data_IF_025882994310
#
_entry.id   IF_025882994310
#
_cell.length_a   1.000
_cell.length_b   1.000
_cell.length_c   1.000
_cell.angle_alpha   90.00
_cell.angle_beta   90.00
_cell.angle_gamma   90.00
#
_symmetry.space_group_name_H-M   'P 1'
#
loop_
_entity.id
_entity.type
_entity.pdbx_description
1 polymer ?
#
# COMPACT_ATOMS: atom_id res chain seq x y z
N UNK A 1 -12.40 52.84 17.00
CA UNK A 1 -12.90 52.58 15.81
C UNK A 1 -12.01 52.34 14.55
N UNK A 2 -11.57 50.92 14.31
CA UNK A 2 -11.19 50.04 13.31
C UNK A 2 -9.69 50.74 12.78
N UNK A 3 -8.50 49.69 12.72
CA UNK A 3 -8.71 48.76 11.35
C UNK A 3 -7.40 47.48 11.63
N UNK A 4 -7.53 46.93 11.45
CA UNK A 4 -6.59 45.65 10.92
C UNK A 4 -5.69 45.94 9.91
N UNK A 5 -4.64 44.46 9.91
CA UNK A 5 -3.40 44.78 8.73
C UNK A 5 -3.72 43.32 7.99
N UNK A 6 -2.95 43.98 6.49
CA UNK A 6 -3.10 43.27 5.52
C UNK A 6 -3.38 41.85 5.03
N UNK A 7 -4.29 42.07 4.30
CA UNK A 7 -3.91 41.50 3.05
C UNK A 7 -3.68 39.94 2.99
N UNK A 8 -4.56 38.95 2.69
CA UNK A 8 -4.12 37.62 2.35
C UNK A 8 -4.46 37.50 0.90
N UNK A 9 -3.55 37.99 0.13
CA UNK A 9 -4.17 38.23 -1.28
C UNK A 9 -4.04 36.20 -1.90
N UNK A 10 -5.27 35.43 -1.86
CA UNK A 10 -6.13 34.21 -2.36
C UNK A 10 -5.10 35.01 -3.70
N UNK A 11 -5.56 33.62 -4.73
CA UNK A 11 -4.87 33.70 -6.16
C UNK A 11 -6.32 33.27 -6.45
N UNK A 12 -7.48 33.96 -7.50
CA UNK A 12 -8.64 33.71 -8.27
C UNK A 12 -7.77 32.92 -8.86
N UNK A 13 -8.36 31.89 -9.10
CA UNK A 13 -8.11 31.14 -10.44
C UNK A 13 -9.64 31.17 -11.02
N UNK A 14 -9.12 31.70 -12.39
CA UNK A 14 -10.11 31.83 -13.35
C UNK A 14 -10.47 30.78 -13.86
N UNK A 15 -11.60 29.88 -14.36
CA UNK A 15 -11.59 28.61 -15.09
C UNK A 15 -11.37 29.42 -16.71
N UNK A 16 -10.36 29.73 -16.88
CA UNK A 16 -10.69 29.45 -18.90
C UNK A 16 -11.41 28.02 -19.49
N UNK A 17 -12.26 27.91 -19.47
CA UNK A 17 -12.93 26.95 -20.19
C UNK A 17 -12.53 26.98 -21.87
N UNK A 18 -11.80 25.68 -22.23
CA UNK A 18 -11.24 26.05 -23.43
C UNK A 18 -11.78 24.49 -24.09
N UNK A 19 -12.85 24.57 -25.22
CA UNK A 19 -13.38 23.35 -25.94
C UNK A 19 -12.37 22.05 -25.95
N UNK A 20 -12.79 21.22 -25.72
CA UNK A 20 -12.69 19.76 -25.80
C UNK A 20 -12.85 19.60 -27.39
N UNK A 21 -11.59 19.20 -27.73
CA UNK A 21 -11.28 18.59 -29.25
C UNK A 21 -10.26 17.13 -29.05
N UNK A 22 -11.15 16.35 -29.70
CA UNK A 22 -11.11 14.80 -29.63
C UNK A 22 -9.55 14.45 -29.95
N UNK A 23 -8.71 13.66 -29.01
CA UNK A 23 -8.51 12.15 -28.82
C UNK A 23 -7.61 11.95 -27.82
N UNK A 24 -7.64 10.21 -27.84
CA UNK A 24 -6.32 9.80 -26.78
C UNK A 24 -5.84 10.72 -25.75
N UNK A 25 -6.15 9.49 -24.60
CA UNK A 25 -5.26 8.69 -23.53
C UNK A 25 -4.53 10.16 -22.82
N UNK A 26 -5.13 10.35 -22.22
CA UNK A 26 -4.33 11.30 -20.99
C UNK A 26 -3.29 10.23 -20.19
N UNK A 27 -2.15 10.31 -20.56
CA UNK A 27 -0.76 9.94 -19.57
C UNK A 27 -0.57 11.03 -18.42
N UNK A 28 -1.21 10.60 -17.65
CA UNK A 28 -0.48 11.03 -16.39
C UNK A 28 0.70 11.68 -16.73
N UNK A 29 1.00 12.78 -17.05
CA UNK A 29 2.43 12.91 -16.86
C UNK A 29 3.23 13.52 -15.40
N UNK A 30 2.99 12.86 -14.42
CA UNK A 30 3.66 12.52 -13.33
C UNK A 30 4.74 14.32 -13.34
N UNK A 31 4.06 14.92 -13.40
CA UNK A 31 5.06 16.15 -12.65
C UNK A 31 5.77 15.39 -11.29
N UNK A 32 7.03 15.04 -12.10
CA UNK A 32 8.03 14.98 -11.09
C UNK A 32 8.91 16.40 -10.42
N UNK A 33 8.08 16.85 -9.04
CA UNK A 33 8.54 17.23 -8.38
C UNK A 33 9.98 17.70 -8.29
N UNK A 34 11.25 17.95 -8.69
CA UNK A 34 12.21 17.70 -8.62
C UNK A 34 12.71 18.23 -7.01
N UNK A 35 12.92 17.63 -6.40
CA UNK A 35 13.03 18.09 -4.74
C UNK A 35 14.66 18.38 -5.05
N UNK A 36 15.46 18.86 -5.31
CA UNK A 36 16.87 19.07 -4.78
C UNK A 36 17.40 18.65 -3.77
N UNK A 37 17.32 17.48 -2.95
CA UNK A 37 17.69 17.50 -1.94
C UNK A 37 17.35 15.90 -1.26
N UNK A 38 16.41 15.00 -1.83
CA UNK A 38 16.49 13.29 -1.69
C UNK A 38 17.35 12.86 -2.21
N UNK A 39 19.01 12.94 -1.75
CA UNK A 39 19.50 11.91 -1.72
C UNK A 39 18.97 10.54 -1.62
N UNK A 40 18.68 9.77 -2.88
CA UNK A 40 18.43 8.28 -3.39
C UNK A 40 18.99 7.27 -2.89
N UNK A 41 19.65 7.42 -1.36
CA UNK A 41 20.67 6.20 -1.32
C UNK A 41 20.17 4.97 -1.60
N UNK A 42 20.83 4.21 -2.31
CA UNK A 42 20.47 2.94 -2.98
C UNK A 42 20.84 2.26 -1.58
N UNK A 43 19.45 1.48 -1.12
CA UNK A 43 19.86 1.08 0.15
C UNK A 43 20.60 -0.31 -0.20
N UNK A 44 21.99 -0.43 0.10
CA UNK A 44 22.97 -1.70 -0.04
C UNK A 44 22.51 -2.98 0.42
N UNK A 45 22.07 -4.13 -0.73
CA UNK A 45 21.83 -5.26 -0.84
C UNK A 45 22.18 -5.80 0.63
N UNK A 46 22.15 -6.07 1.82
CA UNK A 46 23.04 -6.32 2.77
C UNK A 46 22.59 -7.79 3.72
N UNK A 47 21.49 -8.19 3.04
CA UNK A 47 20.79 -9.96 3.65
C UNK A 47 20.84 -10.57 2.25
N UNK A 48 21.33 -11.66 2.87
CA UNK A 48 21.50 -12.85 1.76
C UNK A 48 20.41 -14.16 2.00
N UNK A 49 19.85 -14.92 0.93
CA UNK A 49 18.63 -16.09 1.25
C UNK A 49 19.71 -17.31 0.78
N UNK A 50 20.23 -18.21 1.04
CA UNK A 50 21.14 -19.37 0.88
C UNK A 50 19.88 -20.54 0.35
N UNK A 51 19.36 -20.48 -0.69
CA UNK A 51 18.89 -21.68 -1.11
C UNK A 51 19.47 -23.36 -1.78
N UNK A 52 18.75 -24.26 -1.62
CA UNK A 52 18.87 -25.51 -2.24
C UNK A 52 18.11 -25.91 -3.11
N UNK A 53 18.05 -26.66 -4.73
CA UNK A 53 17.21 -26.48 -5.32
C UNK A 53 18.33 -27.84 -6.05
N UNK A 54 16.81 -28.54 -6.80
CA UNK A 54 17.79 -30.25 -7.71
C UNK A 54 18.01 -29.28 -9.23
N UNK A 55 18.17 -29.82 -10.10
CA UNK A 55 19.17 -29.18 -11.05
C UNK A 55 17.59 -29.19 -12.34
N UNK A 56 16.64 -29.56 -12.13
CA UNK A 56 15.23 -29.67 -12.61
C UNK A 56 14.71 -28.49 -12.01
N UNK A 57 14.72 -27.81 -10.28
CA UNK A 57 14.30 -26.58 -10.37
C UNK A 57 14.97 -25.65 -11.16
N UNK A 58 16.43 -25.78 -10.65
CA UNK A 58 17.13 -24.70 -11.59
C UNK A 58 17.04 -24.28 -12.88
N UNK A 59 16.98 -25.18 -13.79
CA UNK A 59 16.72 -25.39 -15.42
C UNK A 59 15.10 -24.63 -15.54
N UNK A 60 14.37 -25.01 -14.92
CA UNK A 60 13.24 -24.24 -15.32
C UNK A 60 13.60 -22.74 -14.83
N UNK A 61 13.91 -22.62 -13.69
CA UNK A 61 13.96 -21.05 -13.39
C UNK A 61 15.14 -20.42 -14.36
N UNK A 62 16.03 -20.80 -14.85
CA UNK A 62 17.13 -20.47 -15.95
C UNK A 62 16.17 -20.04 -17.04
N UNK A 63 15.43 -20.73 -17.30
CA UNK A 63 14.57 -20.84 -19.09
C UNK A 63 13.68 -19.39 -18.59
N UNK A 64 12.75 -19.38 -17.41
CA UNK A 64 11.53 -18.26 -17.26
C UNK A 64 12.57 -17.00 -16.76
N UNK A 65 13.88 -17.12 -16.54
CA UNK A 65 14.59 -15.91 -16.49
C UNK A 65 15.27 -15.27 -17.58
N UNK A 66 15.63 -16.46 -18.74
CA UNK A 66 15.99 -16.21 -19.78
C UNK A 66 14.37 -15.65 -20.92
N UNK A 67 13.42 -16.18 -20.51
CA UNK A 67 12.14 -15.52 -21.12
C UNK A 67 11.96 -14.08 -21.11
N UNK A 68 12.18 -13.73 -19.93
CA UNK A 68 11.74 -12.25 -19.06
C UNK A 68 12.87 -11.35 -19.11
N UNK A 69 14.45 -11.82 -19.64
CA UNK A 69 15.29 -10.97 -20.05
C UNK A 69 15.93 -10.37 -18.62
N UNK A 70 15.56 -11.14 -17.67
CA UNK A 70 16.13 -10.95 -15.61
C UNK A 70 17.26 -11.71 -15.73
N UNK A 71 17.93 -11.55 -14.84
CA UNK A 71 19.31 -12.26 -14.36
C UNK A 71 18.22 -13.39 -13.44
N UNK A 72 18.96 -14.70 -12.93
CA UNK A 72 18.13 -15.53 -12.38
C UNK A 72 17.43 -15.04 -10.84
N UNK A 73 19.19 -14.60 -10.04
CA UNK A 73 18.75 -13.74 -8.89
C UNK A 73 17.46 -12.30 -8.99
N UNK A 74 17.46 -12.18 -9.91
CA UNK A 74 16.73 -10.87 -9.81
C UNK A 74 14.84 -11.41 -10.23
N UNK A 75 14.73 -12.57 -11.16
CA UNK A 75 14.09 -13.49 -11.20
C UNK A 75 13.15 -13.78 -10.32
N UNK A 76 13.79 -14.85 -9.63
CA UNK A 76 13.57 -15.04 -7.98
C UNK A 76 13.23 -13.75 -7.12
N UNK A 77 13.73 -12.87 -6.49
CA UNK A 77 13.46 -12.04 -5.88
C UNK A 77 12.47 -11.38 -6.24
N UNK A 78 11.97 -10.74 -8.14
CA UNK A 78 10.94 -10.69 -8.00
C UNK A 78 9.45 -11.43 -7.85
N UNK A 79 9.64 -12.33 -8.30
CA UNK A 79 8.85 -13.74 -7.92
C UNK A 79 8.41 -14.03 -6.39
N UNK A 80 9.25 -13.71 -5.39
CA UNK A 80 9.15 -14.47 -4.60
C UNK A 80 8.18 -12.76 -3.39
N UNK A 81 8.94 -11.44 -3.89
CA UNK A 81 8.57 -10.34 -3.56
C UNK A 81 6.68 -10.46 -4.00
N UNK A 82 6.75 -10.74 -4.94
CA UNK A 82 5.10 -10.40 -5.69
C UNK A 82 4.74 -11.25 -4.68
N UNK A 83 4.63 -12.82 -4.77
CA UNK A 83 3.97 -13.68 -3.98
C UNK A 83 3.47 -13.56 -2.46
N UNK A 84 4.80 -13.02 -2.15
CA UNK A 84 4.88 -12.44 -1.02
C UNK A 84 4.00 -11.14 -0.64
N UNK A 85 4.08 -10.13 -1.52
CA UNK A 85 2.65 -9.14 -1.14
C UNK A 85 1.03 -9.64 -1.21
N UNK A 86 1.25 -11.05 -2.28
CA UNK A 86 -0.31 -11.38 -2.56
C UNK A 86 -0.70 -12.17 -1.45
N UNK A 87 0.80 -13.15 -0.56
CA UNK A 87 0.15 -13.46 0.73
C UNK A 87 -0.35 -12.92 2.13
N UNK A 88 0.27 -11.92 2.14
CA UNK A 88 0.17 -10.41 3.42
C UNK A 88 -1.56 -9.75 2.66
N UNK A 89 -1.58 -9.31 1.60
CA UNK A 89 -3.13 -8.63 1.03
C UNK A 89 -3.42 -9.86 1.25
N UNK A 90 -3.84 -11.06 1.03
CA UNK A 90 -4.59 -12.01 1.26
C UNK A 90 -5.32 -12.51 2.47
N UNK A 91 -3.89 -12.72 3.44
CA UNK A 91 -4.00 -12.04 4.91
C UNK A 91 -4.71 -10.98 6.09
N UNK A 92 -4.57 -10.01 5.41
CA UNK A 92 -4.74 -8.96 5.50
C UNK A 92 -6.08 -8.26 5.26
N UNK A 93 -6.81 -8.67 4.22
CA UNK A 93 -8.09 -8.99 4.08
C UNK A 93 -9.13 -9.75 4.64
N UNK A 94 -10.23 -8.80 4.95
CA UNK A 94 -10.98 -9.28 5.74
C UNK A 94 -12.38 -10.03 4.44
N UNK A 95 -12.71 -11.01 3.88
CA UNK A 95 -13.82 -10.44 2.38
C UNK A 95 -14.79 -11.14 3.26
N UNK A 96 -15.56 -10.33 3.25
CA UNK A 96 -17.33 -10.93 4.04
C UNK A 96 -18.16 -10.99 3.25
N UNK A 97 -18.84 -12.07 3.26
CA UNK A 97 -20.56 -12.15 2.09
C UNK A 97 -20.94 -11.32 2.99
N UNK A 98 -22.15 -10.90 2.63
CA UNK A 98 -23.63 -10.17 2.50
C UNK A 98 -24.08 -10.42 3.45
N UNK A 99 -24.36 -11.63 4.39
CA UNK A 99 -24.65 -11.61 5.63
C UNK A 99 -23.66 -11.34 6.93
N UNK A 100 -22.50 -11.52 6.37
CA UNK A 100 -21.34 -11.21 7.81
C UNK A 100 -21.56 -9.40 7.30
N UNK A 101 -21.32 -9.13 6.49
CA UNK A 101 -20.84 -7.33 6.16
C UNK A 101 -22.39 -7.12 6.74
N UNK A 102 -23.28 -7.24 6.98
CA UNK A 102 -24.72 -6.95 7.71
C UNK A 102 -24.58 -6.80 8.97
N UNK A 103 -23.90 -7.92 9.59
CA UNK A 103 -23.45 -7.97 10.92
C UNK A 103 -22.40 -7.39 11.04
N UNK A 104 -22.05 -7.12 10.45
CA UNK A 104 -20.65 -6.00 11.16
C UNK A 104 -21.13 -4.61 11.04
N UNK A 105 -22.08 -4.37 10.14
CA UNK A 105 -22.51 -2.61 10.13
C UNK A 105 -23.28 -2.85 10.95
N UNK A 106 -24.18 -3.99 11.51
CA UNK A 106 -25.48 -3.61 12.69
C UNK A 106 -24.49 -3.58 14.15
N UNK A 107 -23.38 -4.36 14.04
CA UNK A 107 -22.42 -4.00 15.73
C UNK A 107 -21.57 -3.01 15.19
N UNK A 108 -21.42 -2.01 14.51
CA UNK A 108 -20.86 -1.01 14.44
C UNK A 108 -21.88 -0.09 14.34
N UNK A 109 -22.70 -0.61 14.34
CA UNK A 109 -24.33 1.18 14.15
C UNK A 109 -24.86 0.84 16.02
N UNK A 110 -25.00 -0.19 16.52
CA UNK A 110 -25.18 -0.43 17.46
C UNK A 110 -24.31 -1.22 18.63
N UNK A 111 -23.39 -0.47 18.64
CA UNK A 111 -22.28 -1.12 19.61
C UNK A 111 -22.56 -2.16 20.85
N UNK A 112 -22.31 -3.63 21.17
CA UNK A 112 -22.98 -3.77 22.50
C UNK A 112 -21.96 -3.50 23.47
N UNK A 113 -22.76 -3.62 24.80
CA UNK A 113 -22.11 -3.60 25.46
C UNK A 113 -20.67 -4.95 25.79
N UNK A 114 -19.86 -4.32 26.85
CA UNK A 114 -18.71 -5.38 26.80
C UNK A 114 -19.11 -6.40 28.00
N UNK A 115 -19.09 -7.41 27.39
CA UNK A 115 -19.63 -8.63 28.28
C UNK A 115 -18.75 -8.81 29.48
N UNK A 116 -19.46 -9.65 30.87
CA UNK A 116 -18.66 -9.13 32.11
C UNK A 116 -17.33 -10.32 31.60
N UNK A 117 -17.11 -11.34 30.91
CA UNK A 117 -15.88 -12.15 31.24
C UNK A 117 -14.51 -11.04 30.37
N UNK A 118 -15.20 -10.28 29.37
CA UNK A 118 -14.32 -9.17 28.68
C UNK A 118 -14.07 -8.49 29.75
N UNK A 119 -14.75 -7.55 30.72
CA UNK A 119 -14.68 -6.49 31.90
C UNK A 119 -13.23 -7.31 32.62
N UNK A 120 -13.92 -8.34 32.96
CA UNK A 120 -12.89 -9.27 34.19
C UNK A 120 -11.44 -9.33 33.16
N UNK A 121 -11.23 -9.67 31.94
CA UNK A 121 -10.20 -9.53 31.56
C UNK A 121 -9.06 -8.66 31.22
N UNK A 122 -10.28 -7.27 31.22
CA UNK A 122 -9.58 -5.85 31.22
C UNK A 122 -9.10 -5.65 32.11
N UNK A 123 -9.55 -6.16 33.02
CA UNK A 123 -9.30 -5.19 34.91
C UNK A 123 -8.35 -6.38 35.28
N UNK A 124 -8.13 -7.42 34.51
CA UNK A 124 -6.67 -8.01 35.15
C UNK A 124 -5.00 -8.23 34.47
N UNK A 125 -5.59 -7.12 33.20
CA UNK A 125 -4.72 -6.54 32.15
C UNK A 125 -4.26 -5.12 32.60
N UNK A 126 -5.12 -4.51 33.70
CA UNK A 126 -4.85 -3.67 34.38
C UNK A 126 -3.74 -3.45 35.41
N UNK A 127 -4.27 -5.02 36.08
CA UNK A 127 -3.39 -5.20 37.64
C UNK A 127 -2.34 -5.43 37.68
N UNK A 128 -1.77 -5.81 36.17
CA UNK A 128 -0.70 -5.98 35.94
C UNK A 128 0.89 -5.28 35.37
N UNK A 129 0.17 -3.67 35.51
CA UNK A 129 0.75 -2.57 34.81
C UNK A 129 1.34 -1.62 36.08
#
# INVERSE_FOLDING_TARGET
>A
ISKAPSGFFAPVIRPMLKKISRRNTLYVRCITAHYPGVSFMSALKKQRIDLRLTDGDKSMIEEAAAITNQSITQFMLNSAAERAAEVLEQHRRVILNEASWARVMDALSHPPTPNEKLKRAAQRLQDME
#
